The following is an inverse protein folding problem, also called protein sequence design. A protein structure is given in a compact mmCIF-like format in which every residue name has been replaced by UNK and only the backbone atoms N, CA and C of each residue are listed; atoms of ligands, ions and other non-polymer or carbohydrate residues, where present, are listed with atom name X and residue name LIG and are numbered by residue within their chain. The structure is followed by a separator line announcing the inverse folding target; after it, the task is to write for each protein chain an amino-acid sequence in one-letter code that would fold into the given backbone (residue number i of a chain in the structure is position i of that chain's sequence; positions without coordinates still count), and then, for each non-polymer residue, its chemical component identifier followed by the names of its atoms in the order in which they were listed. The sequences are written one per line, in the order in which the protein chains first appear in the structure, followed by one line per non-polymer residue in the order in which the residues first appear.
data_IF_561553719207
#
_entry.id   IF_561553719207
#
_cell.length_a   1.000
_cell.length_b   1.000
_cell.length_c   1.000
_cell.angle_alpha   90.00
_cell.angle_beta   90.00
_cell.angle_gamma   90.00
#
_symmetry.space_group_name_H-M   'P 1'
#
loop_
_entity.id
_entity.type
_entity.pdbx_description
1 polymer ?
#
# COMPACT_ATOMS: atom_id res chain seq x y z
N UNK A 1 47.95 27.00 6.51
CA UNK A 1 48.07 26.13 5.79
C UNK A 1 47.82 24.70 6.11
N UNK A 2 47.13 24.33 5.49
CA UNK A 2 46.45 22.88 6.25
C UNK A 2 47.64 22.04 7.05
N UNK A 3 46.87 21.69 7.72
CA UNK A 3 47.95 20.27 8.68
C UNK A 3 48.43 18.70 7.71
N UNK A 4 49.37 18.69 8.03
CA UNK A 4 49.90 17.97 6.80
C UNK A 4 48.97 16.45 7.40
N UNK A 5 48.59 16.28 8.07
CA UNK A 5 47.80 14.89 8.59
C UNK A 5 46.11 15.13 7.76
N UNK A 6 45.91 16.74 7.46
CA UNK A 6 44.58 16.48 6.39
C UNK A 6 44.73 15.75 5.19
N UNK A 7 45.82 16.10 4.90
CA UNK A 7 46.77 16.28 3.08
C UNK A 7 46.78 14.51 2.81
N UNK A 8 47.14 13.84 4.23
CA UNK A 8 47.12 12.16 4.28
C UNK A 8 46.25 11.41 4.74
N UNK A 9 45.06 12.15 5.03
CA UNK A 9 43.50 11.28 4.84
C UNK A 9 42.84 11.64 3.64
N UNK A 10 43.04 12.99 2.88
CA UNK A 10 42.58 13.18 1.50
C UNK A 10 43.02 12.33 0.89
N UNK A 11 44.25 11.69 1.15
CA UNK A 11 45.11 10.65 -0.14
C UNK A 11 44.57 9.64 0.01
N UNK A 12 44.14 8.71 1.49
CA UNK A 12 43.84 7.61 1.49
C UNK A 12 42.31 7.43 1.51
N UNK A 13 41.53 8.54 1.63
CA UNK A 13 39.97 8.52 1.11
C UNK A 13 39.98 8.58 -0.53
N UNK A 14 41.05 8.73 -1.09
CA UNK A 14 41.01 9.04 -2.99
C UNK A 14 41.34 7.77 -3.33
N UNK A 15 42.38 7.23 -2.04
CA UNK A 15 42.62 5.56 -3.01
C UNK A 15 41.77 4.61 -2.59
N UNK A 16 41.34 4.82 -1.29
CA UNK A 16 40.15 3.61 -0.71
C UNK A 16 38.96 4.02 -1.48
N UNK A 17 38.42 5.47 -2.08
CA UNK A 17 37.40 5.48 -3.30
C UNK A 17 37.59 5.10 -4.36
N UNK A 18 39.23 4.80 -5.29
CA UNK A 18 39.56 4.10 -6.55
C UNK A 18 39.27 2.71 -6.14
N UNK A 19 39.39 2.13 -5.09
CA UNK A 19 39.80 0.56 -4.94
C UNK A 19 38.17 0.09 -4.75
N UNK A 20 37.28 0.79 -4.11
CA UNK A 20 36.23 0.32 -4.16
C UNK A 20 34.95 0.59 -5.49
N UNK A 21 35.40 1.62 -6.12
CA UNK A 21 34.99 1.65 -7.52
C UNK A 21 35.86 0.82 -8.67
N UNK A 22 36.65 -0.02 -8.29
CA UNK A 22 37.48 -1.05 -9.17
C UNK A 22 36.64 -2.18 -8.88
N UNK A 23 36.70 -2.53 -7.41
CA UNK A 23 35.98 -3.75 -6.46
C UNK A 23 34.30 -3.28 -7.35
N UNK A 24 34.00 -2.36 -7.68
CA UNK A 24 32.67 -2.36 -8.40
C UNK A 24 32.43 -2.13 -9.18
N UNK A 25 33.38 -2.64 -10.05
CA UNK A 25 33.24 -2.29 -11.79
C UNK A 25 33.53 -4.16 -12.16
N UNK A 26 34.44 -4.52 -11.42
CA UNK A 26 35.16 -6.00 -11.67
C UNK A 26 34.49 -7.12 -11.18
N UNK A 27 34.18 -6.33 -9.58
CA UNK A 27 33.95 -7.90 -8.08
C UNK A 27 33.14 -8.50 -8.45
N UNK A 28 32.92 -9.79 -8.16
CA UNK A 28 32.25 -10.43 -7.96
C UNK A 28 31.29 -10.35 -6.25
N UNK A 29 30.21 -11.59 -6.20
CA UNK A 29 30.11 -11.27 -5.17
C UNK A 29 30.52 -10.77 -4.15
N UNK A 30 31.76 -11.74 -3.47
CA UNK A 30 32.41 -11.48 -2.27
C UNK A 30 33.21 -10.09 -2.55
N UNK A 31 33.57 -9.64 -3.55
CA UNK A 31 34.11 -7.89 -3.70
C UNK A 31 33.16 -7.44 -3.10
N UNK A 32 31.84 -7.52 -3.10
CA UNK A 32 31.06 -6.76 -3.24
C UNK A 32 30.99 -6.16 -1.50
N UNK A 33 30.94 -7.35 -0.40
CA UNK A 33 30.82 -7.19 0.77
C UNK A 33 32.49 -6.32 1.02
N UNK A 34 33.58 -6.58 0.50
CA UNK A 34 34.68 -5.94 1.02
C UNK A 34 34.69 -4.48 0.46
N UNK A 35 34.10 -3.91 -0.44
CA UNK A 35 33.74 -2.87 -1.13
C UNK A 35 33.14 -2.04 0.22
N UNK A 36 31.52 -2.97 0.86
CA UNK A 36 31.41 -2.14 2.12
C UNK A 36 32.12 -2.18 3.09
N UNK A 37 32.84 -3.05 3.70
CA UNK A 37 33.60 -2.70 4.46
C UNK A 37 34.46 -1.20 4.17
N UNK A 38 34.94 -1.34 3.59
CA UNK A 38 36.11 -0.05 3.21
C UNK A 38 35.27 0.73 2.82
N UNK A 39 34.56 0.93 2.65
CA UNK A 39 33.71 2.21 2.51
C UNK A 39 33.10 2.93 3.78
N UNK A 40 33.17 1.95 4.56
CA UNK A 40 32.92 2.05 6.46
C UNK A 40 34.50 2.79 6.44
N UNK A 41 35.46 2.32 6.33
CA UNK A 41 36.94 2.68 6.63
C UNK A 41 36.96 4.06 6.09
N UNK A 42 36.87 4.25 4.77
CA UNK A 42 36.42 6.14 4.61
C UNK A 42 35.37 6.28 4.80
N UNK A 43 34.67 6.46 5.95
CA UNK A 43 33.35 6.98 6.07
C UNK A 43 34.03 7.40 7.38
N UNK A 44 34.90 6.96 8.30
CA UNK A 44 35.53 6.99 10.06
C UNK A 44 36.89 7.87 9.53
N UNK A 45 37.40 7.91 8.66
CA UNK A 45 38.30 8.50 7.74
C UNK A 45 37.83 10.44 7.26
N UNK A 46 36.64 9.84 6.69
CA UNK A 46 36.00 11.66 6.37
C UNK A 46 35.42 11.93 8.10
N UNK A 47 34.75 11.54 9.09
CA UNK A 47 34.77 11.98 10.24
C UNK A 47 36.06 12.78 10.90
N UNK A 48 37.36 11.85 11.01
CA UNK A 48 38.59 12.79 11.33
C UNK A 48 38.72 13.95 10.39
N UNK A 49 38.61 14.20 9.28
CA UNK A 49 38.59 15.14 8.29
C UNK A 49 37.57 16.03 8.66
N UNK A 50 36.38 15.61 9.24
CA UNK A 50 35.56 16.65 9.65
C UNK A 50 35.99 17.77 10.57
N UNK A 51 36.48 16.84 11.57
CA UNK A 51 36.93 17.51 12.83
C UNK A 51 38.15 18.14 13.02
N UNK A 52 39.30 17.67 11.51
CA UNK A 52 40.38 18.82 11.45
C UNK A 52 39.99 19.99 10.44
N UNK A 53 39.00 20.00 9.76
CA UNK A 53 38.28 20.93 8.84
C UNK A 53 37.62 22.14 10.22
N UNK A 54 37.05 21.50 11.33
CA UNK A 54 36.83 22.23 12.31
C UNK A 54 38.00 22.81 13.10
N UNK A 55 39.15 22.40 13.48
CA UNK A 55 40.06 22.40 14.00
C UNK A 55 40.87 23.96 13.84
N UNK A 56 40.83 24.03 11.99
CA UNK A 56 41.53 24.84 11.44
C UNK A 56 40.89 26.44 12.51
N UNK A 57 42.05 27.29 12.45
CA UNK A 57 42.08 28.03 13.02
C UNK A 57 41.86 29.55 11.51
N UNK A 58 42.30 29.27 10.98
CA UNK A 58 42.01 30.66 10.12
C UNK A 58 40.54 30.11 9.15
N UNK A 59 39.48 31.62 9.23
CA UNK A 59 38.45 31.58 8.83
C UNK A 59 37.99 31.31 7.04
N UNK A 60 39.05 31.55 6.08
CA UNK A 60 39.04 31.41 5.04
C UNK A 60 39.33 30.05 4.48
N UNK A 61 40.45 29.23 5.38
CA UNK A 61 41.01 27.87 4.84
C UNK A 61 40.29 26.93 5.50
N UNK A 62 39.27 27.36 6.63
CA UNK A 62 38.23 26.37 6.83
C UNK A 62 37.14 26.01 6.19
N UNK A 63 36.46 27.25 5.24
CA UNK A 63 35.77 27.23 4.48
C UNK A 63 36.20 26.55 3.46
N UNK A 64 37.06 26.51 3.23
CA UNK A 64 37.76 25.74 1.78
C UNK A 64 37.87 24.32 1.93
N UNK A 65 38.13 23.80 3.31
CA UNK A 65 38.73 22.44 3.94
C UNK A 65 37.18 22.14 3.95
N UNK A 66 36.12 22.74 4.36
CA UNK A 66 34.40 22.25 4.64
C UNK A 66 34.31 22.11 3.62
N UNK A 67 34.39 22.63 2.20
CA UNK A 67 34.08 22.62 0.95
C UNK A 67 34.58 21.77 0.48
N UNK A 68 35.54 20.51 0.29
CA UNK A 68 36.11 19.90 -0.09
C UNK A 68 35.59 18.23 0.91
N UNK A 69 35.50 18.91 1.75
CA UNK A 69 35.01 17.44 3.12
C UNK A 69 33.46 17.12 2.46
N UNK A 70 32.81 18.42 2.02
CA UNK A 70 31.39 18.26 1.69
C UNK A 70 31.42 17.17 0.15
N UNK A 71 32.44 18.31 -0.58
CA UNK A 71 32.84 16.98 -1.97
C UNK A 71 33.10 15.24 -2.08
N UNK A 72 33.85 15.05 -0.93
CA UNK A 72 34.27 13.67 -0.49
C UNK A 72 32.99 13.48 -0.17
N UNK A 73 32.17 13.89 0.56
CA UNK A 73 30.96 12.96 1.75
C UNK A 73 29.76 12.59 0.54
N UNK A 74 29.91 13.84 -0.57
CA UNK A 74 28.62 13.41 -1.55
C UNK A 74 29.39 12.19 -2.40
N UNK A 75 30.99 11.93 -2.87
CA UNK A 75 31.13 11.18 -3.73
C UNK A 75 31.08 9.71 -3.01
N UNK A 76 31.54 9.87 -1.70
CA UNK A 76 31.52 8.58 -0.90
C UNK A 76 29.63 7.87 -0.94
N UNK A 77 29.26 8.94 -0.80
CA UNK A 77 27.37 8.45 -0.54
C UNK A 77 26.81 8.40 -2.12
N UNK A 78 27.78 8.42 -3.03
CA UNK A 78 27.31 8.08 -4.41
C UNK A 78 27.80 6.36 -4.41
N UNK A 79 28.92 6.17 -4.12
CA UNK A 79 29.28 4.61 -4.23
C UNK A 79 28.66 3.89 -3.26
N UNK A 80 28.36 4.33 -2.39
CA UNK A 80 27.22 3.73 -1.24
C UNK A 80 26.31 3.42 -1.91
N UNK A 81 25.45 4.28 -2.92
CA UNK A 81 23.99 3.60 -3.57
C UNK A 81 24.55 2.92 -4.84
N UNK A 82 26.01 2.63 -5.54
CA UNK A 82 26.12 1.81 -5.87
C UNK A 82 26.61 0.54 -5.68
N UNK A 83 26.75 0.35 -4.47
CA UNK A 83 27.25 -0.73 -3.75
C UNK A 83 26.33 -1.45 -3.31
N UNK A 84 25.22 -0.88 -2.65
CA UNK A 84 23.85 -1.59 -2.31
C UNK A 84 23.08 -2.17 -3.47
N UNK A 85 23.10 -1.10 -4.50
CA UNK A 85 22.43 -1.67 -5.99
C UNK A 85 23.18 -2.81 -6.62
N UNK A 86 24.34 -2.90 -6.48
CA UNK A 86 25.20 -4.32 -6.66
C UNK A 86 25.35 -5.15 -6.30
N UNK A 87 25.04 -4.97 -4.64
CA UNK A 87 24.30 -6.02 -3.80
C UNK A 87 23.11 -6.50 -3.91
N UNK A 88 22.07 -5.38 -4.33
CA UNK A 88 20.31 -6.00 -4.55
C UNK A 88 20.64 -7.62 -5.79
N UNK A 89 21.70 -6.78 -6.45
CA UNK A 89 21.86 -7.37 -8.33
C UNK A 89 22.11 -9.11 -8.24
N UNK A 90 23.41 -8.57 -7.67
CA UNK A 90 24.52 -9.79 -7.11
C UNK A 90 23.25 -10.84 -6.02
N UNK A 91 22.86 -10.31 -5.17
CA UNK A 91 22.02 -11.64 -4.64
C UNK A 91 20.79 -12.02 -5.18
N UNK A 92 20.42 -11.50 -6.38
CA UNK A 92 19.43 -12.11 -7.78
C UNK A 92 20.15 -12.93 -8.29
N UNK A 93 21.24 -13.28 -8.75
CA UNK A 93 22.42 -13.40 -9.94
C UNK A 93 23.18 -14.32 -8.82
N UNK A 94 23.42 -14.57 -7.91
CA UNK A 94 23.50 -15.59 -7.20
C UNK A 94 22.52 -16.82 -6.13
N UNK A 95 21.45 -16.11 -6.34
CA UNK A 95 20.15 -17.18 -6.26
C UNK A 95 20.38 -17.95 -7.38
N UNK A 96 20.03 -19.76 -6.84
CA UNK A 96 20.11 -20.75 -7.62
C UNK A 96 19.32 -19.95 -8.62
N UNK A 97 19.47 -20.79 -9.79
CA UNK A 97 18.47 -20.44 -11.35
C UNK A 97 16.93 -21.16 -10.89
N UNK A 98 16.98 -22.25 -10.41
CA UNK A 98 16.05 -23.21 -9.57
C UNK A 98 14.98 -22.16 -8.49
N UNK A 99 16.08 -21.65 -7.82
CA UNK A 99 15.28 -20.75 -7.11
C UNK A 99 14.42 -19.99 -7.46
N UNK A 100 15.03 -18.79 -8.43
CA UNK A 100 14.40 -18.36 -9.07
C UNK A 100 13.31 -18.70 -9.67
N UNK A 101 13.58 -19.01 -10.98
CA UNK A 101 12.58 -19.71 -11.46
C UNK A 101 11.37 -20.48 -10.63
N UNK A 102 11.42 -20.98 -9.83
CA UNK A 102 10.63 -21.11 -8.49
C UNK A 102 9.58 -20.11 -7.48
N UNK A 103 10.40 -19.07 -7.46
CA UNK A 103 9.99 -17.92 -7.09
C UNK A 103 9.24 -16.81 -8.58
N UNK A 104 9.28 -16.57 -9.59
CA UNK A 104 8.98 -16.62 -10.79
C UNK A 104 7.22 -17.41 -10.70
N UNK A 105 7.39 -18.96 -10.78
CA UNK A 105 6.54 -19.52 -11.03
C UNK A 105 5.36 -19.35 -9.96
N UNK A 106 5.89 -19.20 -8.32
CA UNK A 106 4.72 -18.68 -7.41
C UNK A 106 3.98 -17.25 -7.56
N UNK A 107 4.95 -16.50 -8.54
CA UNK A 107 4.24 -15.18 -9.06
C UNK A 107 3.67 -15.67 -9.99
N UNK A 108 3.72 -16.37 -10.59
CA UNK A 108 2.71 -16.84 -12.03
C UNK A 108 1.28 -17.39 -11.66
N UNK A 109 1.59 -18.18 -10.61
CA UNK A 109 0.61 -19.00 -9.89
C UNK A 109 -0.40 -18.27 -8.83
N UNK A 110 0.34 -17.16 -8.05
CA UNK A 110 -0.47 -15.89 -7.32
C UNK A 110 -1.38 -14.93 -8.02
N UNK A 111 -0.55 -15.08 -9.71
CA UNK A 111 -1.46 -14.18 -10.54
C UNK A 111 -3.04 -14.57 -10.81
N UNK A 112 -2.86 -16.25 -11.56
CA UNK A 112 -3.85 -16.69 -11.70
C UNK A 112 -4.55 -16.53 -10.86
N UNK A 113 -4.89 -16.92 -9.79
CA UNK A 113 -5.25 -17.40 -8.64
C UNK A 113 -6.25 -15.78 -8.19
N UNK A 114 -5.53 -14.68 -8.15
CA UNK A 114 -6.08 -13.39 -8.32
C UNK A 114 -7.10 -13.14 -9.78
N UNK A 115 -6.51 -13.61 -10.98
CA UNK A 115 -7.30 -13.60 -11.78
C UNK A 115 -8.84 -14.29 -11.86
N UNK A 116 -8.52 -15.32 -11.09
CA UNK A 116 -10.11 -16.17 -10.72
C UNK A 116 -10.74 -15.33 -9.57
N UNK A 117 -10.07 -14.75 -8.55
CA UNK A 117 -10.59 -14.44 -7.60
C UNK A 117 -11.37 -12.73 -8.27
N UNK A 118 -10.68 -12.38 -9.14
CA UNK A 118 -11.70 -11.00 -9.54
C UNK A 118 -12.31 -11.34 -10.31
N UNK A 119 -12.59 -12.44 -11.54
CA UNK A 119 -13.64 -12.82 -12.05
C UNK A 119 -14.96 -13.64 -11.27
N UNK A 120 -14.73 -14.48 -9.59
CA UNK A 120 -15.74 -14.82 -9.16
C UNK A 120 -15.96 -13.72 -8.35
N UNK A 121 -15.36 -12.27 -8.52
CA UNK A 121 -16.26 -11.33 -7.50
C UNK A 121 -16.82 -10.05 -8.64
N UNK A 122 -16.34 -10.27 -9.44
CA UNK A 122 -17.55 -9.80 -10.78
C UNK A 122 -18.59 -10.52 -11.00
N UNK A 123 -18.90 -11.61 -11.00
CA UNK A 123 -19.75 -12.71 -10.83
C UNK A 123 -20.94 -12.73 -9.91
N UNK A 124 -20.22 -12.55 -8.40
CA UNK A 124 -21.15 -12.46 -7.15
C UNK A 124 -21.58 -10.51 -7.18
N UNK A 125 -21.06 -9.80 -7.95
CA UNK A 125 -21.79 -8.57 -8.04
C UNK A 125 -22.83 -8.89 -9.21
N UNK A 126 -22.93 -9.45 -10.02
CA UNK A 126 -23.62 -9.73 -10.97
C UNK A 126 -24.77 -10.17 -10.29
N UNK A 127 -24.67 -10.93 -10.09
CA UNK A 127 -26.10 -11.88 -8.65
C UNK A 127 -26.39 -11.14 -7.87
N UNK A 128 -25.74 -10.26 -6.98
CA UNK A 128 -25.71 -9.73 -6.08
C UNK A 128 -27.26 -8.32 -6.56
N UNK A 129 -26.67 -7.74 -7.69
CA UNK A 129 -27.52 -6.54 -8.87
C UNK A 129 -29.03 -7.49 -9.12
N UNK A 130 -28.91 -8.63 -9.55
CA UNK A 130 -29.95 -9.27 -9.93
C UNK A 130 -30.95 -9.65 -8.51
N UNK A 131 -30.24 -10.14 -7.42
CA UNK A 131 -31.10 -10.50 -6.19
C UNK A 131 -31.73 -8.99 -5.72
N UNK A 132 -30.92 -7.71 -5.79
CA UNK A 132 -31.51 -6.12 -5.76
C UNK A 132 -32.89 -5.77 -6.46
N UNK A 133 -32.45 -6.67 -7.66
CA UNK A 133 -33.65 -6.43 -8.39
C UNK A 133 -35.26 -6.84 -8.23
N UNK A 134 -34.89 -8.27 -7.97
CA UNK A 134 -36.02 -9.13 -7.49
C UNK A 134 -36.89 -8.56 -5.87
N UNK A 135 -35.63 -8.29 -5.33
CA UNK A 135 -36.13 -7.56 -4.15
C UNK A 135 -36.65 -6.14 -3.79
N UNK A 136 -36.24 -5.48 -4.99
CA UNK A 136 -37.10 -4.23 -5.18
C UNK A 136 -38.55 -4.55 -5.74
N UNK A 137 -38.74 -5.49 -6.17
CA UNK A 137 -39.94 -6.10 -7.34
C UNK A 137 -41.05 -6.35 -5.84
N UNK A 138 -40.26 -7.69 -4.78
CA UNK A 138 -40.83 -8.22 -4.03
C UNK A 138 -41.60 -6.73 -3.00
N UNK A 139 -40.64 -5.79 -2.99
CA UNK A 139 -41.13 -5.21 -1.51
C UNK A 139 -42.22 -3.94 -2.48
N UNK A 140 -41.95 -3.91 -3.87
CA UNK A 140 -42.82 -3.04 -4.62
C UNK A 140 -44.40 -4.01 -4.39
N UNK A 141 -44.30 -5.09 -4.66
CA UNK A 141 -45.73 -6.35 -4.81
C UNK A 141 -45.92 -6.17 -3.29
N UNK A 142 -45.37 -6.12 -2.06
CA UNK A 142 -45.81 -5.78 -0.67
C UNK A 142 -46.40 -4.61 -0.14
N UNK A 143 -46.10 -3.73 -1.17
CA UNK A 143 -46.79 -2.33 -0.78
C UNK A 143 -48.12 -2.85 -1.67
N UNK A 144 -48.45 -3.16 -2.79
CA UNK A 144 -49.73 -3.65 -3.30
C UNK A 144 -50.82 -4.11 -2.40
N UNK A 145 -49.95 -5.05 -2.13
CA UNK A 145 -50.60 -6.15 -1.19
C UNK A 145 -51.20 -5.42 -0.34
N UNK A 146 -50.45 -4.63 0.62
CA UNK A 146 -50.77 -3.93 2.19
C UNK A 146 -52.04 -2.95 1.73
N UNK A 147 -51.77 -2.19 0.38
CA UNK A 147 -52.65 -1.08 -0.01
C UNK A 147 -54.12 -2.16 -0.22
N UNK A 148 -54.09 -3.28 -1.05
CA UNK A 148 -55.08 -4.02 -1.31
C UNK A 148 -55.22 -4.40 0.33
N UNK A 149 -54.90 -4.90 1.09
CA UNK A 149 -55.58 -5.15 2.51
C UNK A 149 -56.37 -4.37 3.32
N UNK A 150 -55.59 -3.24 3.39
CA UNK A 150 -56.22 -1.85 3.76
C UNK A 150 -57.85 -1.77 3.16
N UNK A 151 -57.28 -1.33 1.98
CA UNK A 151 -58.72 -1.07 1.31
C UNK A 151 -59.97 -2.18 1.34
N UNK A 152 -59.45 -3.65 1.19
CA UNK A 152 -60.54 -4.44 2.11
C UNK A 152 -61.14 -4.56 3.68
N UNK A 153 -59.66 -4.11 4.54
CA UNK A 153 -60.31 -4.24 6.00
C UNK A 153 -61.51 -2.88 6.08
N UNK A 154 -61.08 -1.95 5.23
CA UNK A 154 -62.35 -0.47 5.17
C UNK A 154 -62.96 -1.04 4.46
N UNK A 155 -63.54 -1.57 3.58
CA UNK A 155 -64.52 -2.41 3.16
C UNK A 155 -65.62 -2.80 3.88
N UNK A 156 -64.99 -4.14 4.45
CA UNK A 156 -65.30 -4.61 5.68
C UNK A 156 -66.20 -4.03 7.08
N UNK A 157 -65.34 -3.23 7.01
CA UNK A 157 -65.66 -2.33 8.05
C UNK A 157 -66.91 -1.29 7.87
N UNK A 158 -67.15 -0.91 6.81
CA UNK A 158 -68.05 0.18 6.07
C UNK A 158 -69.41 -0.98 6.22
N UNK A 159 -69.42 -2.34 5.56
CA UNK A 159 -70.51 -3.08 5.07
C UNK A 159 -71.34 -3.45 6.91
N UNK A 160 -69.77 -3.50 7.84
CA UNK A 160 -69.86 -4.23 9.14
C UNK A 160 -71.08 -3.23 10.16
N UNK A 161 -71.07 -1.88 9.29
CA UNK A 161 -71.64 -0.32 9.78
C UNK A 161 -73.42 -0.48 9.61
N UNK A 162 -73.05 -0.64 8.12
CA UNK A 162 -73.93 -0.68 7.13
C UNK A 162 -75.60 -1.87 7.82
N UNK A 163 -74.78 -3.19 8.20
CA UNK A 163 -75.30 -4.25 8.51
C UNK A 163 -76.09 -4.13 10.19
N UNK A 164 -75.23 -3.19 10.88
CA UNK A 164 -76.12 -3.14 12.47
C UNK A 164 -76.69 -2.21 12.23
N UNK A 165 -76.66 -0.58 11.11
CA UNK A 165 -78.15 0.03 11.13
C UNK A 165 -79.19 -0.66 10.31
N UNK A 166 -78.85 -1.96 9.74
CA UNK A 166 -80.13 -2.74 8.93
C UNK A 166 -80.71 -3.48 9.88
N UNK A 167 -79.72 -4.71 11.60
CA UNK A 167 -80.37 -4.17 12.14
C UNK A 167 -81.18 -3.74 13.06
N UNK A 168 -80.48 -2.78 13.31
CA UNK A 168 -81.26 -1.44 14.00
C UNK A 168 -82.97 -0.74 13.95
N UNK A 169 -82.91 -0.94 12.33
CA UNK A 169 -83.81 -0.80 11.85
C UNK A 169 -85.10 -1.87 11.56
N UNK A 170 -84.27 -3.26 11.28
CA UNK A 170 -85.19 -4.57 11.62
C UNK A 170 -86.08 -4.68 12.65
N UNK A 171 -85.18 -4.06 14.25
CA UNK A 171 -85.67 -4.52 15.41
C UNK A 171 -86.60 -3.20 15.84
N UNK A 172 -86.11 -1.65 15.27
CA UNK A 172 -87.57 -1.08 15.57
C UNK A 172 -88.80 -1.35 14.42
N UNK A 173 -88.64 -1.53 13.44
CA UNK A 173 -89.90 -2.35 12.61
C UNK A 173 -90.26 -3.76 13.14
N UNK A 174 -90.03 -4.50 13.91
CA UNK A 174 -90.41 -5.82 14.40
C UNK A 174 -91.26 -5.30 15.74
N UNK A 175 -91.12 -4.08 16.35
CA UNK A 175 -91.51 -3.27 17.41
C UNK A 175 -92.75 -2.85 16.89
N UNK A 176 -93.04 -2.44 15.91
CA UNK A 176 -94.10 -1.54 15.30
C UNK A 176 -94.90 -2.64 14.89
N UNK A 177 -94.64 -4.28 14.54
CA UNK A 177 -95.43 -4.87 14.15
C UNK A 177 -96.36 -5.52 15.18
N UNK A 178 -95.79 -5.60 16.18
CA UNK A 178 -96.22 -6.33 17.59
C UNK A 178 -97.04 -5.29 18.60
N UNK A 179 -97.15 -4.25 17.48
CA UNK A 179 -98.51 -2.95 18.14
C UNK A 179 -99.63 -3.23 17.65
#
# INVERSE_FOLDING_TARGET
MASPMFESYVEEILTLAAEVRHLLQTGSVGDVDRAVLQLGEAHDLLRQLEVEARSATDAATRADLQAQVQAHKASLASLRTASERRQLVSRVDGSDPAAAAAQRQRMLDAGDTLAQQAAMLAAAKGALLETEGVAGEVTAELGRNRETIQSAHSKVKETGSMMDEAKQLLNMMGKWYRR
#
